data_IF_334123031852
#
_entry.id   IF_334123031852
#
_cell.length_a   1.000
_cell.length_b   1.000
_cell.length_c   1.000
_cell.angle_alpha   90.00
_cell.angle_beta   90.00
_cell.angle_gamma   90.00
#
_symmetry.space_group_name_H-M   'P 1'
#
loop_
_entity.id
_entity.type
_entity.pdbx_description
1 polymer ?
#
# COMPACT_ATOMS: atom_id res chain seq x y z
N UNK A 1 12.45 -12.95 38.36
CA UNK A 1 12.70 -12.97 36.30
C UNK A 1 13.53 -11.63 36.40
N UNK A 2 14.77 -11.96 35.57
CA UNK A 2 15.65 -10.81 36.09
C UNK A 2 15.76 -10.24 34.80
N UNK A 3 15.84 -8.70 34.76
CA UNK A 3 15.68 -7.80 33.68
C UNK A 3 16.19 -8.17 32.40
N UNK A 4 17.21 -8.48 32.37
CA UNK A 4 17.70 -9.42 30.93
C UNK A 4 17.04 -10.22 30.16
N UNK A 5 16.17 -11.10 30.96
CA UNK A 5 14.97 -11.38 29.90
C UNK A 5 13.92 -10.63 29.80
N UNK A 6 13.52 -9.68 30.56
CA UNK A 6 12.74 -8.77 30.49
C UNK A 6 13.30 -7.75 29.31
N UNK A 7 14.34 -7.24 29.04
CA UNK A 7 14.71 -6.91 27.64
C UNK A 7 14.90 -7.81 26.62
N UNK A 8 14.86 -9.08 26.30
CA UNK A 8 14.99 -10.07 25.38
C UNK A 8 13.82 -10.17 24.60
N UNK A 9 12.96 -10.18 25.62
CA UNK A 9 11.56 -10.56 25.48
C UNK A 9 10.72 -9.42 24.88
N UNK A 10 10.98 -7.93 25.25
CA UNK A 10 11.14 -6.69 24.73
C UNK A 10 11.64 -6.22 23.07
N UNK A 11 12.78 -7.34 23.23
CA UNK A 11 13.36 -7.34 21.88
C UNK A 11 12.63 -7.90 20.65
N UNK A 12 12.44 -9.57 21.07
CA UNK A 12 11.68 -10.52 20.66
C UNK A 12 10.27 -9.93 20.06
N UNK A 13 9.62 -9.00 21.19
CA UNK A 13 8.71 -8.70 20.66
C UNK A 13 8.44 -7.53 19.41
N UNK A 14 9.88 -6.91 19.72
CA UNK A 14 9.97 -5.76 18.32
C UNK A 14 10.23 -6.76 17.09
N UNK A 15 10.90 -7.56 17.03
CA UNK A 15 11.04 -8.50 16.02
C UNK A 15 10.31 -9.46 15.40
N UNK A 16 8.93 -9.61 16.14
CA UNK A 16 7.85 -10.23 15.75
C UNK A 16 6.19 -9.47 15.04
N UNK A 17 6.37 -8.74 14.63
CA UNK A 17 5.64 -7.71 13.35
C UNK A 17 6.33 -8.59 12.12
N UNK A 18 6.40 -9.83 11.85
CA UNK A 18 6.44 -10.44 10.33
C UNK A 18 5.58 -10.25 9.20
N UNK A 19 6.25 -9.88 8.32
CA UNK A 19 6.04 -10.32 7.06
C UNK A 19 4.38 -9.24 6.65
N UNK A 20 3.85 -8.33 7.39
CA UNK A 20 2.98 -7.29 6.88
C UNK A 20 3.11 -6.55 6.10
N UNK A 21 2.81 -6.60 5.21
CA UNK A 21 3.42 -5.30 3.67
C UNK A 21 4.14 -3.80 3.79
N UNK A 22 5.08 -4.51 3.17
CA UNK A 22 6.62 -3.72 2.98
C UNK A 22 6.78 -2.56 4.62
N UNK A 23 6.84 -3.51 5.56
CA UNK A 23 6.77 -3.25 7.11
C UNK A 23 7.60 -3.27 8.41
N UNK A 24 8.37 -2.96 9.04
CA UNK A 24 8.69 -3.33 10.49
C UNK A 24 8.18 -2.09 11.13
N UNK A 25 7.19 -2.43 12.29
CA UNK A 25 6.15 -1.62 13.16
C UNK A 25 4.56 -1.96 13.33
N UNK A 26 3.83 -1.40 14.02
CA UNK A 26 2.62 -1.22 13.99
C UNK A 26 1.83 -0.96 12.86
N UNK A 27 1.55 -2.28 12.08
CA UNK A 27 0.63 -2.12 10.63
C UNK A 27 -1.02 -2.69 10.75
N UNK A 28 -2.03 -1.80 10.51
CA UNK A 28 -3.25 -2.00 10.47
C UNK A 28 -3.81 -2.12 8.96
N UNK A 29 -5.05 -2.51 8.48
CA UNK A 29 -5.57 -2.38 7.32
C UNK A 29 -6.69 -2.39 7.72
N UNK A 30 -7.67 -1.49 6.13
CA UNK A 30 -8.76 -2.02 6.27
C UNK A 30 -9.20 -2.60 4.77
N UNK A 31 -10.02 -3.28 4.15
CA UNK A 31 -10.35 -3.25 3.06
C UNK A 31 -11.69 -2.93 2.76
N UNK A 32 -12.11 -2.24 1.74
CA UNK A 32 -13.22 -1.60 1.68
C UNK A 32 -13.78 -2.14 0.01
N UNK A 33 -14.96 -3.22 -0.37
CA UNK A 33 -15.45 -2.91 -1.95
C UNK A 33 -16.32 -1.76 -2.13
N UNK A 34 -15.66 -1.38 -3.36
CA UNK A 34 -16.24 -0.07 -4.33
C UNK A 34 -16.86 -0.69 -5.73
N UNK A 35 -16.98 0.33 -6.35
CA UNK A 35 -17.46 -0.24 -7.50
C UNK A 35 -16.17 -0.88 -8.77
N UNK A 36 -16.43 -1.98 -9.04
CA UNK A 36 -15.34 -2.29 -9.89
C UNK A 36 -14.03 -2.03 -8.78
N UNK A 37 -13.69 -2.39 -7.80
CA UNK A 37 -12.74 -2.06 -7.30
C UNK A 37 -12.91 -2.55 -5.80
N UNK A 38 -11.61 -3.32 -5.03
CA UNK A 38 -11.12 -3.30 -3.61
C UNK A 38 -10.24 -2.30 -3.40
N UNK A 39 -10.16 -1.40 -2.50
CA UNK A 39 -9.51 -0.62 -1.72
C UNK A 39 -9.06 -0.87 -0.36
N UNK A 40 -7.63 -0.96 -0.40
CA UNK A 40 -6.94 -1.85 0.51
C UNK A 40 -6.52 -0.44 1.24
N UNK A 41 -6.77 0.18 2.22
CA UNK A 41 -6.00 1.12 2.75
C UNK A 41 -5.16 0.94 4.46
N UNK A 42 -3.80 0.78 4.03
CA UNK A 42 -3.18 0.64 5.33
C UNK A 42 -2.02 1.75 6.02
N UNK A 43 -1.96 1.39 6.98
CA UNK A 43 -1.20 2.60 8.22
C UNK A 43 -0.34 1.55 8.58
N UNK A 44 0.70 2.12 8.62
CA UNK A 44 2.09 1.81 9.16
C UNK A 44 2.76 2.72 10.24
N UNK A 45 2.92 2.45 11.68
CA UNK A 45 3.78 3.44 12.92
C UNK A 45 4.88 2.83 12.88
N UNK A 46 6.08 3.02 12.62
CA UNK A 46 7.53 2.85 12.74
C UNK A 46 8.33 3.29 11.57
N UNK A 47 8.53 2.35 11.06
CA UNK A 47 9.49 1.59 9.87
C UNK A 47 8.90 1.23 8.63
N UNK A 48 8.78 1.05 7.31
CA UNK A 48 8.08 0.64 6.21
C UNK A 48 9.53 0.71 5.59
N UNK A 49 9.47 -0.51 4.91
CA UNK A 49 10.93 -1.03 3.68
C UNK A 49 9.75 -1.48 2.86
N UNK A 50 10.28 -0.71 1.60
CA UNK A 50 9.66 -1.11 0.62
C UNK A 50 10.76 -2.16 -0.35
N UNK A 51 10.06 -3.21 -0.92
CA UNK A 51 11.34 -4.01 -1.94
C UNK A 51 10.96 -4.49 -3.38
N UNK A 52 9.51 -4.26 -3.72
CA UNK A 52 9.63 -3.77 -5.18
C UNK A 52 10.20 -2.96 -5.53
N UNK A 53 11.64 -3.13 -6.87
CA UNK A 53 12.37 -2.69 -7.58
C UNK A 53 11.85 -1.42 -8.01
N UNK A 54 10.75 -0.93 -8.53
CA UNK A 54 10.13 0.21 -8.75
C UNK A 54 10.08 1.60 -7.97
N UNK A 55 10.05 0.71 -6.57
CA UNK A 55 9.24 1.31 -5.40
C UNK A 55 10.57 0.86 -4.16
N UNK A 56 11.89 0.89 -4.26
CA UNK A 56 12.87 0.21 -3.59
C UNK A 56 13.19 1.46 -2.64
N UNK A 57 12.85 1.54 -1.41
CA UNK A 57 12.61 2.51 -0.37
C UNK A 57 12.74 1.86 1.46
N UNK A 58 12.66 3.36 2.26
CA UNK A 58 12.14 2.83 3.27
C UNK A 58 11.71 4.09 4.12
N UNK A 59 10.63 4.30 5.20
CA UNK A 59 10.24 5.46 5.09
C UNK A 59 10.31 5.05 7.11
N UNK A 60 10.37 6.19 7.84
CA UNK A 60 10.36 6.15 8.96
C UNK A 60 9.48 7.41 9.52
N UNK A 61 8.52 6.26 10.00
CA UNK A 61 7.12 7.85 10.64
C UNK A 61 5.60 6.90 11.06
N UNK A 62 4.75 8.13 9.94
CA UNK A 62 3.61 7.52 9.55
C UNK A 62 3.42 7.38 8.58
N UNK A 63 3.37 6.29 7.63
CA UNK A 63 2.71 5.81 6.14
C UNK A 63 1.72 4.96 6.26
N UNK A 64 0.85 5.88 5.59
CA UNK A 64 -0.78 5.92 4.91
C UNK A 64 -0.45 5.33 3.46
N UNK A 65 -0.97 4.02 3.42
CA UNK A 65 -0.51 3.42 1.45
C UNK A 65 -2.59 2.74 1.53
N UNK A 66 -3.03 3.59 -0.02
CA UNK A 66 -3.98 3.49 -0.27
C UNK A 66 -3.83 2.41 -1.43
N UNK A 67 -4.40 1.63 -1.27
CA UNK A 67 -4.52 0.61 -3.02
C UNK A 67 -5.40 0.08 -3.89
N UNK A 68 -5.42 0.30 -4.66
CA UNK A 68 -6.82 -0.50 -5.36
C UNK A 68 -6.44 -0.99 -6.34
N UNK A 69 -7.41 -2.54 -5.86
CA UNK A 69 -7.26 -3.65 -6.77
C UNK A 69 -8.57 -3.83 -7.16
N UNK A 70 -8.11 -4.51 -9.07
CA UNK A 70 -9.29 -4.78 -9.31
C UNK A 70 -10.61 -5.52 -8.45
N UNK A 71 -11.83 -5.72 -8.53
CA UNK A 71 -12.31 -6.52 -8.42
C UNK A 71 -12.68 -7.59 -8.63
N UNK A 72 -11.94 -9.10 -8.02
CA UNK A 72 -11.77 -10.16 -9.27
C UNK A 72 -11.43 -11.25 -8.03
N UNK A 73 -11.80 -13.03 -8.75
CA UNK A 73 -11.56 -13.48 -7.51
C UNK A 73 -9.70 -13.36 -7.06
N UNK A 74 -9.81 -13.24 -5.61
CA UNK A 74 -8.31 -13.61 -5.01
C UNK A 74 -8.44 -12.39 -4.02
N UNK A 75 -9.33 -11.38 -4.45
CA UNK A 75 -9.34 -9.89 -3.76
C UNK A 75 -9.52 -10.13 -2.14
N UNK A 76 -8.38 -9.44 -1.57
CA UNK A 76 -9.23 -9.76 -0.37
C UNK A 76 -10.55 -9.20 0.08
N UNK A 77 -10.86 -9.99 1.50
CA UNK A 77 -12.91 -9.99 2.10
C UNK A 77 -12.40 -8.34 2.33
N UNK A 78 -13.39 -7.63 2.04
CA UNK A 78 -13.81 -6.43 2.98
C UNK A 78 -14.00 -6.65 4.43
N UNK A 79 -13.00 -5.84 5.41
CA UNK A 79 -12.67 -5.91 6.50
C UNK A 79 -11.56 -5.00 7.15
N UNK A 80 -11.40 -5.30 8.56
CA UNK A 80 -10.28 -4.76 9.11
C UNK A 80 -9.37 -5.70 9.61
N UNK A 81 -8.12 -5.71 9.49
CA UNK A 81 -6.87 -6.24 9.84
C UNK A 81 -5.79 -5.77 10.33
N UNK A 82 -5.82 -5.90 11.73
CA UNK A 82 -5.06 -5.10 12.60
C UNK A 82 -3.65 -5.44 12.94
N UNK A 83 -3.15 -6.29 12.06
CA UNK A 83 -1.39 -6.50 11.70
C UNK A 83 -1.35 -6.84 10.29
N UNK A 84 -1.81 -5.57 9.53
CA UNK A 84 -1.40 -5.77 8.05
C UNK A 84 -2.47 -6.62 7.13
N UNK A 85 -2.17 -6.76 5.69
CA UNK A 85 -2.51 -7.60 5.15
C UNK A 85 -1.76 -7.95 3.84
N UNK A 86 -1.26 -9.07 3.60
CA UNK A 86 -0.69 -9.56 2.60
C UNK A 86 -1.51 -9.71 0.96
N UNK A 87 -0.89 -8.82 0.00
CA UNK A 87 -1.60 -8.51 -1.15
C UNK A 87 -0.79 -9.71 -2.25
N UNK A 88 -0.26 -10.53 -2.25
CA UNK A 88 -0.16 -11.32 -2.85
C UNK A 88 -0.71 -12.12 -4.15
N UNK A 89 0.22 -11.71 -5.17
CA UNK A 89 -0.47 -11.81 -7.06
C UNK A 89 -1.42 -11.06 -7.36
N UNK A 90 -1.73 -9.93 -7.06
CA UNK A 90 -2.74 -9.33 -7.20
C UNK A 90 -2.18 -8.17 -7.58
N UNK A 91 -1.83 -8.15 -9.18
CA UNK A 91 -1.34 -6.25 -9.43
C UNK A 91 -2.54 -5.33 -9.23
N UNK A 92 -2.12 -4.14 -8.57
CA UNK A 92 -2.71 -3.27 -8.27
C UNK A 92 -3.39 -2.00 -9.41
N UNK A 93 -4.13 -1.94 -9.57
CA UNK A 93 -4.15 -0.83 -10.38
C UNK A 93 -4.15 0.67 -10.66
N UNK A 94 -3.55 1.33 -8.59
CA UNK A 94 -2.89 2.56 -8.15
C UNK A 94 -2.88 1.76 -7.13
N UNK A 95 -1.79 2.84 -6.55
CA UNK A 95 -1.05 2.64 -5.26
C UNK A 95 -0.85 4.45 -4.77
N UNK A 96 -1.64 5.01 -3.77
CA UNK A 96 -1.14 6.08 -3.50
C UNK A 96 -0.36 5.81 -2.10
N UNK A 97 0.41 6.40 -1.69
CA UNK A 97 1.63 6.01 -0.95
C UNK A 97 1.69 7.74 0.36
N UNK A 98 1.17 8.00 1.75
CA UNK A 98 1.70 9.24 2.06
C UNK A 98 2.74 9.05 3.10
N UNK A 99 3.49 9.41 3.51
CA UNK A 99 4.89 9.78 4.70
C UNK A 99 4.73 10.80 5.65
N UNK A 100 4.62 10.60 6.88
CA UNK A 100 5.23 11.67 7.64
C UNK A 100 5.94 11.49 8.16
N UNK A 101 7.05 11.73 7.84
CA UNK A 101 8.32 11.44 8.42
C UNK A 101 9.82 11.50 7.60
N UNK A 102 10.39 10.25 7.64
CA UNK A 102 11.69 10.31 7.04
C UNK A 102 11.21 9.15 5.26
N UNK A 103 11.32 10.09 4.36
CA UNK A 103 11.34 8.73 3.45
C UNK A 103 12.50 8.50 2.44
N UNK A 104 13.01 7.39 2.38
CA UNK A 104 14.71 7.37 1.54
C UNK A 104 13.11 6.83 0.30
N UNK A 105 14.16 7.03 -1.34
CA UNK A 105 13.87 5.94 -2.26
C UNK A 105 15.36 5.94 -3.16
N UNK A 106 15.18 4.78 -3.23
CA UNK A 106 16.57 3.93 -4.22
C UNK A 106 15.87 3.20 -5.56
N UNK A 107 14.58 3.60 -6.03
CA UNK A 107 14.21 3.03 -6.95
C UNK A 107 13.92 4.14 -8.21
N UNK A 108 14.03 3.40 -9.64
CA UNK A 108 13.55 4.17 -10.51
C UNK A 108 12.58 5.50 -10.61
N UNK A 109 11.67 5.28 -9.62
CA UNK A 109 10.92 6.48 -9.07
C UNK A 109 11.25 7.79 -8.36
N UNK A 110 12.02 7.67 -7.35
CA UNK A 110 12.37 8.44 -6.08
C UNK A 110 13.85 8.05 -6.47
N UNK A 111 14.83 8.90 -6.51
CA UNK A 111 16.55 8.56 -5.91
C UNK A 111 16.67 9.98 -4.96
N UNK A 112 16.65 9.61 -3.66
CA UNK A 112 16.76 10.60 -2.62
C UNK A 112 15.89 10.38 -1.47
N UNK A 113 15.86 11.79 -0.67
CA UNK A 113 15.29 11.61 0.87
C UNK A 113 14.37 13.04 0.94
N UNK A 114 13.44 12.64 1.47
CA UNK A 114 12.28 13.74 1.69
C UNK A 114 11.95 13.52 3.62
N UNK A 115 12.17 15.05 4.09
CA UNK A 115 11.80 15.16 5.27
C UNK A 115 10.77 15.78 5.54
N UNK A 116 9.34 15.36 6.80
CA UNK A 116 8.93 15.87 6.80
C UNK A 116 7.27 15.30 6.26
N UNK A 117 6.76 16.07 4.84
CA UNK A 117 5.26 14.58 3.77
C UNK A 117 5.95 15.01 2.77
N UNK A 118 5.58 13.12 2.10
CA UNK A 118 5.52 13.08 1.04
C UNK A 118 4.83 12.38 0.21
N UNK A 119 4.25 12.51 -0.60
CA UNK A 119 3.47 11.97 -1.06
C UNK A 119 3.29 10.97 -2.71
N UNK A 120 2.90 10.31 -2.76
CA UNK A 120 3.39 9.18 -4.45
C UNK A 120 2.27 8.77 -4.73
N UNK A 121 2.18 8.80 -5.86
CA UNK A 121 1.15 7.87 -6.74
C UNK A 121 1.36 6.78 -8.07
N UNK A 122 1.40 5.68 -7.62
CA UNK A 122 1.48 5.08 -9.28
C UNK A 122 0.40 4.28 -9.23
N UNK A 123 0.77 4.17 -10.61
CA UNK A 123 -0.46 3.46 -11.42
C UNK A 123 -0.22 2.00 -12.45
N UNK A 124 -0.86 1.07 -12.68
CA UNK A 124 -0.68 0.20 -13.39
C UNK A 124 -0.02 0.31 -14.90
N UNK A 125 1.30 -0.18 -14.73
CA UNK A 125 1.77 -0.45 -16.32
C UNK A 125 1.04 -0.73 -17.27
N UNK A 126 1.03 -0.05 -18.33
CA UNK A 126 0.06 -0.56 -19.70
C UNK A 126 1.43 -1.05 -20.66
N UNK A 127 1.09 -2.54 -20.84
CA UNK A 127 1.56 -3.06 -21.96
C UNK A 127 2.12 -2.15 -23.20
N UNK A 128 3.44 -1.79 -23.67
CA UNK A 128 3.64 -1.39 -25.01
C UNK A 128 2.46 -1.27 -26.37
N UNK A 129 1.95 -2.99 -26.71
CA UNK A 129 1.08 -3.10 -27.51
C UNK A 129 -0.44 -3.27 -26.89
N UNK A 130 -0.58 -3.09 -25.91
CA UNK A 130 -1.97 -3.09 -25.33
C UNK A 130 -2.52 -1.44 -25.62
N UNK A 131 -4.03 -1.66 -25.73
CA UNK A 131 -4.55 -0.35 -25.47
C UNK A 131 -5.88 -1.00 -24.32
N UNK A 132 -5.70 0.04 -23.20
CA UNK A 132 -6.71 -0.32 -22.59
C UNK A 132 -6.70 0.98 -21.95
N UNK A 133 -8.37 1.68 -21.47
CA UNK A 133 -8.81 2.63 -20.79
C UNK A 133 -8.93 2.42 -19.59
N UNK A 134 -8.23 3.11 -18.68
CA UNK A 134 -8.71 2.84 -17.08
C UNK A 134 -8.85 4.09 -16.64
N UNK A 135 -10.46 4.21 -16.21
CA UNK A 135 -11.36 5.46 -15.43
C UNK A 135 -11.14 4.96 -13.68
N UNK A 136 -10.23 5.64 -13.41
CA UNK A 136 -10.02 5.86 -11.81
C UNK A 136 -10.43 6.39 -10.85
N UNK A 137 -11.35 7.14 -10.36
CA UNK A 137 -11.64 8.50 -9.09
C UNK A 137 -11.46 7.74 -8.07
N UNK A 138 -10.38 8.43 -7.36
CA UNK A 138 -9.88 8.33 -6.22
C UNK A 138 -10.40 9.17 -5.04
N UNK A 139 -11.65 8.39 -4.28
CA UNK A 139 -11.56 9.20 -2.67
C UNK A 139 -10.88 8.39 -1.40
N UNK A 140 -9.83 9.38 -1.16
CA UNK A 140 -8.84 8.74 -0.52
C UNK A 140 -9.25 8.82 0.91
N UNK A 141 -10.13 9.60 1.24
CA UNK A 141 -11.03 9.70 2.84
C UNK A 141 -12.40 8.94 3.25
N UNK A 142 -12.68 8.43 1.66
CA UNK A 142 -14.25 8.06 1.34
C UNK A 142 -13.51 6.82 0.64
N UNK A 143 -13.15 5.71 1.17
CA UNK A 143 -12.39 4.56 -0.21
C UNK A 143 -14.10 3.81 -0.62
N UNK A 144 -15.05 3.96 0.19
CA UNK A 144 -16.17 3.22 -0.54
C UNK A 144 -16.96 4.22 -2.05
N UNK A 145 -16.22 5.25 -1.81
CA UNK A 145 -17.11 6.40 -3.28
C UNK A 145 -15.92 5.82 -4.23
N UNK A 146 -14.38 5.00 -4.30
CA UNK A 146 -13.35 5.05 -5.06
C UNK A 146 -13.97 4.02 -5.89
N UNK A 147 -13.90 4.66 -7.79
CA UNK A 147 -14.74 3.98 -8.58
C UNK A 147 -13.46 3.46 -9.67
N UNK A 148 -13.47 2.25 -10.24
CA UNK A 148 -12.52 1.31 -11.14
C UNK A 148 -13.00 0.72 -12.09
N UNK A 149 -12.90 1.21 -13.55
CA UNK A 149 -13.62 0.50 -14.80
C UNK A 149 -12.50 0.43 -15.56
N UNK A 150 -12.49 -0.33 -16.59
CA UNK A 150 -11.32 -0.63 -17.46
C UNK A 150 -12.31 -0.87 -18.44
N UNK A 151 -12.08 -0.17 -19.62
CA UNK A 151 -12.37 -0.76 -21.00
C UNK A 151 -11.56 -0.88 -22.24
N UNK A 152 -11.72 -1.25 -23.64
CA UNK A 152 -11.43 -1.01 -24.54
C UNK A 152 -11.14 0.00 -25.32
N UNK A 153 -12.60 0.76 -24.93
CA UNK A 153 -12.61 1.50 -26.01
C UNK A 153 -13.31 3.13 -25.14
N UNK A 154 -12.62 4.54 -25.22
CA UNK A 154 -13.07 5.68 -24.38
C UNK A 154 -14.71 6.16 -24.40
N UNK A 155 -15.64 5.84 -25.14
CA UNK A 155 -17.18 5.56 -25.11
C UNK A 155 -17.21 4.72 -24.40
N UNK A 156 -17.02 3.86 -24.03
CA UNK A 156 -17.25 2.86 -22.60
C UNK A 156 -17.03 3.06 -21.64
N UNK A 157 -16.39 3.85 -21.06
CA UNK A 157 -15.85 4.24 -19.61
C UNK A 157 -16.23 5.70 -19.43
N UNK A 158 -17.27 6.14 -19.85
CA UNK A 158 -17.92 7.48 -19.26
C UNK A 158 -19.00 6.76 -18.58
#
# INVERSE_FOLDING_TARGET
>A
MTPRRAAVAALLAMVLPGCAVDGIGLARAEVVRADGAVVVRAETLGAALRTDPAEAGLAIGVTRTLTVLPDRDGAPAPGRYPFGLALRGIAPAARIRQVIGLDLGFGGRMAGFTLGYSEDAVFAAVPAGASIIRRLELVPDEPGLTFLRSCEEASRCE
#
